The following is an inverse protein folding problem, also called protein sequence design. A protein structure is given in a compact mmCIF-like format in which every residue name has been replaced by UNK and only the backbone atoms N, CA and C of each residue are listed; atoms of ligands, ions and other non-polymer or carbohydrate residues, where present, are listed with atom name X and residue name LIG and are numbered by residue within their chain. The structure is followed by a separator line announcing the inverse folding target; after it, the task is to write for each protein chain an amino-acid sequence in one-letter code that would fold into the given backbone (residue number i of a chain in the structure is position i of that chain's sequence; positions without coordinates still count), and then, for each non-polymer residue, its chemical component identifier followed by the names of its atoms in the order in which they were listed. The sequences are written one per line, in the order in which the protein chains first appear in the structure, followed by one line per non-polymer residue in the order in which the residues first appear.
data_IF_966492314534
#
_entry.id   IF_966492314534
#
_cell.length_a   1.000
_cell.length_b   1.000
_cell.length_c   1.000
_cell.angle_alpha   90.00
_cell.angle_beta   90.00
_cell.angle_gamma   90.00
#
_symmetry.space_group_name_H-M   'P 1'
#
loop_
_entity.id
_entity.type
_entity.pdbx_description
1 polymer ?
#
# COMPACT_ATOMS: atom_id res chain seq x y z
N UNK A 1 -17.60 4.51 -6.73
CA UNK A 1 -16.50 4.87 -8.23
C UNK A 1 -15.16 3.50 -7.06
N UNK A 2 -15.52 2.13 -7.63
CA UNK A 2 -14.55 1.48 -7.25
C UNK A 2 -12.71 1.97 -7.37
N UNK A 3 -12.00 1.93 -6.38
CA UNK A 3 -10.81 2.16 -6.47
C UNK A 3 -10.06 1.41 -7.24
N UNK A 4 -9.29 0.87 -7.84
CA UNK A 4 -8.31 0.46 -8.66
C UNK A 4 -7.19 -0.01 -7.62
N UNK A 5 -6.01 -0.98 -8.43
CA UNK A 5 -4.80 -0.72 -7.54
C UNK A 5 -3.74 0.44 -8.09
N UNK A 6 -4.25 0.70 -9.46
CA UNK A 6 -3.46 1.54 -10.19
C UNK A 6 -3.58 3.10 -9.33
N UNK A 7 -5.03 3.39 -9.56
CA UNK A 7 -5.27 4.69 -9.31
C UNK A 7 -4.98 4.63 -7.43
N UNK A 8 -4.95 3.53 -6.68
CA UNK A 8 -4.37 3.51 -5.00
C UNK A 8 -2.48 4.02 -5.24
N UNK A 9 -2.33 3.40 -5.97
CA UNK A 9 -0.42 3.72 -6.24
C UNK A 9 -0.16 4.89 -6.61
N UNK A 10 -1.60 5.83 -7.71
CA UNK A 10 -1.15 7.27 -8.05
C UNK A 10 -1.39 7.81 -7.00
N UNK A 11 -2.44 7.58 -5.88
CA UNK A 11 -2.96 8.27 -4.99
C UNK A 11 -1.72 8.49 -3.67
N UNK A 12 -1.47 7.57 -3.66
CA UNK A 12 -0.09 7.53 -2.50
C UNK A 12 1.04 7.95 -3.06
N UNK A 13 1.78 7.80 -4.10
CA UNK A 13 2.54 8.44 -4.97
C UNK A 13 2.78 10.20 -4.69
N UNK A 14 1.26 10.72 -5.51
CA UNK A 14 0.62 12.10 -5.02
C UNK A 14 0.43 12.58 -3.68
N UNK A 15 0.94 11.44 -3.02
CA UNK A 15 0.64 12.29 -1.27
C UNK A 15 1.68 12.93 -0.86
N UNK A 16 1.05 14.12 0.21
CA UNK A 16 2.56 14.80 1.04
C UNK A 16 2.86 13.34 2.31
N UNK A 17 1.81 13.16 2.54
CA UNK A 17 1.90 11.63 3.50
C UNK A 17 1.07 10.55 3.22
N UNK A 18 2.44 10.04 2.41
CA UNK A 18 2.05 8.31 1.67
C UNK A 18 1.40 7.57 2.99
N UNK A 19 2.10 7.52 3.97
CA UNK A 19 1.18 6.19 5.24
C UNK A 19 0.34 6.58 5.99
N UNK A 20 0.08 8.21 6.02
CA UNK A 20 -1.64 8.07 6.28
C UNK A 20 -2.47 7.59 5.68
N UNK A 21 -2.08 7.72 3.90
CA UNK A 21 -3.06 7.76 2.81
C UNK A 21 -3.00 6.65 2.58
N UNK A 22 -2.01 5.39 2.76
CA UNK A 22 -2.41 3.94 2.21
C UNK A 22 -3.25 3.83 3.54
N UNK A 23 -3.15 3.86 4.96
CA UNK A 23 -3.60 3.70 6.26
C UNK A 23 -5.54 4.09 5.72
N UNK A 24 -5.61 5.45 5.33
CA UNK A 24 -6.98 6.06 5.01
C UNK A 24 -7.69 4.75 3.66
N UNK A 25 -6.91 4.24 3.02
CA UNK A 25 -7.31 3.25 2.05
C UNK A 25 -7.74 2.15 2.63
N UNK A 26 -6.68 2.02 3.49
CA UNK A 26 -7.18 0.11 4.12
C UNK A 26 -8.37 0.31 4.43
N UNK A 27 -8.53 1.28 5.48
CA UNK A 27 -10.16 1.17 6.44
C UNK A 27 -10.78 1.72 5.31
N UNK A 28 -11.05 2.55 4.39
CA UNK A 28 -12.07 3.26 3.42
C UNK A 28 -12.39 1.37 2.49
N UNK A 29 -11.50 0.60 2.15
CA UNK A 29 -11.44 -0.66 1.60
C UNK A 29 -12.05 -1.94 2.88
N UNK A 30 -12.47 -1.38 4.41
CA UNK A 30 -12.89 -2.12 4.85
C UNK A 30 -12.03 -3.27 5.73
N UNK A 31 -10.54 -3.01 5.85
CA UNK A 31 -9.52 -3.31 6.39
C UNK A 31 -9.01 -2.40 7.59
N UNK A 32 -8.25 -2.64 8.30
CA UNK A 32 -7.88 -1.82 9.78
C UNK A 32 -6.46 -1.29 10.05
N UNK A 33 -6.39 -0.12 10.44
CA UNK A 33 -4.86 0.33 10.48
C UNK A 33 -4.86 0.86 11.88
N UNK A 34 -4.23 0.37 12.64
CA UNK A 34 -3.21 0.43 14.08
C UNK A 34 -2.69 1.89 13.66
N UNK A 35 -2.95 3.00 14.03
CA UNK A 35 -2.07 4.13 14.03
C UNK A 35 -0.37 3.92 15.31
N UNK A 36 -0.73 3.83 16.25
CA UNK A 36 0.33 2.95 17.34
C UNK A 36 1.05 2.33 16.85
N UNK A 37 0.62 1.34 15.86
CA UNK A 37 1.96 0.29 15.53
C UNK A 37 2.52 0.93 14.47
N UNK A 38 1.99 1.71 13.34
CA UNK A 38 1.86 2.37 12.13
C UNK A 38 3.39 3.43 12.89
N UNK A 39 3.45 3.65 13.61
CA UNK A 39 4.56 4.87 14.32
C UNK A 39 5.34 4.46 14.98
N UNK A 40 5.58 2.96 15.40
CA UNK A 40 6.86 2.22 15.71
C UNK A 40 7.67 1.75 14.89
N UNK A 41 8.79 2.30 14.60
CA UNK A 41 9.82 1.91 13.34
C UNK A 41 10.54 0.60 13.69
N UNK A 42 10.42 0.29 14.59
CA UNK A 42 11.73 -0.68 15.14
C UNK A 42 10.54 -2.22 15.21
N UNK A 43 9.03 -2.00 14.69
CA UNK A 43 8.23 -3.28 14.86
C UNK A 43 8.11 -3.77 13.30
N UNK A 44 7.95 -4.89 13.21
CA UNK A 44 7.52 -5.54 11.63
C UNK A 44 6.25 -5.03 11.30
N UNK A 45 5.92 -4.24 10.44
CA UNK A 45 4.50 -4.18 9.95
C UNK A 45 4.15 -4.87 9.06
N UNK A 46 3.15 -5.14 8.46
CA UNK A 46 2.66 -5.78 7.27
C UNK A 46 1.22 -4.92 6.40
N UNK A 47 1.48 -4.14 5.55
CA UNK A 47 0.37 -3.87 4.39
C UNK A 47 -0.48 -4.57 3.45
N UNK A 48 -2.01 -4.79 3.38
CA UNK A 48 -2.34 -5.88 2.97
C UNK A 48 -3.63 -5.11 1.96
N UNK A 49 -3.31 -5.02 0.55
CA UNK A 49 -4.40 -3.96 0.11
C UNK A 49 -4.69 -4.05 -1.65
N UNK A 50 -4.99 -4.59 -2.06
CA UNK A 50 -5.60 -4.89 -3.56
C UNK A 50 -5.39 -5.97 -4.03
N UNK A 51 -5.28 -7.12 -2.94
CA UNK A 51 -4.38 -8.12 -2.94
C UNK A 51 -2.90 -8.51 -2.97
N UNK A 52 -2.15 -7.22 -2.76
CA UNK A 52 -0.26 -6.81 -2.88
C UNK A 52 -0.41 -7.11 -1.06
N UNK A 53 0.78 -7.39 -1.24
CA UNK A 53 1.73 -7.94 0.22
C UNK A 53 2.62 -6.99 0.10
N UNK A 54 2.95 -6.11 1.26
CA UNK A 54 4.46 -5.25 1.62
C UNK A 54 4.37 -5.31 3.07
N UNK A 55 5.91 -5.71 3.53
CA UNK A 55 5.85 -5.98 4.54
C UNK A 55 7.77 -4.85 4.96
N UNK A 56 7.44 -5.11 6.05
CA UNK A 56 8.84 -3.74 6.05
C UNK A 56 9.20 -3.50 7.95
N UNK A 57 10.04 -3.01 8.35
CA UNK A 57 10.40 -2.31 9.68
C UNK A 57 9.65 -1.07 9.74
N UNK A 58 8.46 -1.01 10.60
CA UNK A 58 7.33 -0.10 10.36
C UNK A 58 6.83 0.26 9.25
N UNK A 59 6.04 1.03 9.30
CA UNK A 59 4.34 1.58 8.42
C UNK A 59 5.48 1.93 7.05
N UNK A 60 6.47 2.61 7.42
CA UNK A 60 7.27 3.12 5.72
C UNK A 60 7.99 2.38 4.93
N UNK A 61 8.51 1.19 5.41
CA UNK A 61 9.44 0.16 4.84
C UNK A 61 8.25 -0.70 4.25
N UNK A 62 7.30 -1.20 5.09
CA UNK A 62 6.06 -1.92 4.94
C UNK A 62 5.33 -1.20 3.08
N UNK A 63 5.33 0.10 3.45
CA UNK A 63 4.52 0.73 2.17
C UNK A 63 5.55 1.11 0.72
N UNK A 64 6.89 1.01 1.16
CA UNK A 64 7.99 0.96 0.26
C UNK A 64 7.92 -0.31 -0.78
N UNK A 65 7.70 -1.32 0.06
CA UNK A 65 7.75 -2.96 -0.24
C UNK A 65 6.36 -3.05 -0.69
N UNK A 66 5.02 -2.88 -0.58
CA UNK A 66 3.89 -2.52 -1.15
C UNK A 66 3.89 -1.87 -2.69
N UNK A 67 4.76 -0.57 -2.36
CA UNK A 67 4.47 0.24 -3.87
C UNK A 67 5.41 -0.67 -4.78
N UNK A 68 6.28 -1.23 -4.73
CA UNK A 68 7.10 -1.77 -5.52
C UNK A 68 6.42 -3.41 -6.15
N UNK A 69 5.77 -3.96 -5.41
CA UNK A 69 5.05 -5.16 -5.14
C UNK A 69 3.61 -4.71 -6.64
N UNK A 70 3.37 -3.89 -5.35
CA UNK A 70 1.85 -3.34 -6.90
C UNK A 70 2.23 -3.11 -7.76
N UNK A 71 3.24 -1.65 -8.52
CA UNK A 71 3.91 -1.33 -9.30
C UNK A 71 4.68 -2.43 -10.43
N UNK A 72 5.03 -4.04 -9.61
CA UNK A 72 5.29 -4.99 -10.60
C UNK A 72 3.82 -5.73 -10.65
N UNK A 73 3.01 -5.62 -10.14
CA UNK A 73 1.48 -6.67 -10.60
C UNK A 73 0.88 -5.82 -11.23
N UNK A 74 0.76 -4.46 -11.64
CA UNK A 74 0.30 -3.57 -12.66
C UNK A 74 0.89 -3.89 -13.80
N UNK A 75 2.54 -3.65 -14.21
CA UNK A 75 3.41 -4.00 -15.00
C UNK A 75 2.92 -5.56 -15.73
N UNK A 76 3.04 -6.63 -15.05
CA UNK A 76 2.30 -8.04 -14.95
C UNK A 76 1.17 -8.19 -15.76
N UNK A 77 0.36 -7.30 -15.19
CA UNK A 77 -1.13 -7.28 -16.40
C UNK A 77 -1.16 -7.04 -18.10
N UNK A 78 -0.36 -5.41 -17.77
CA UNK A 78 -0.03 -5.57 -19.21
C UNK A 78 0.76 -6.20 -20.14
N UNK A 79 1.67 -6.91 -19.62
CA UNK A 79 2.20 -8.22 -20.28
C UNK A 79 1.42 -9.47 -20.97
N UNK A 80 0.53 -9.68 -20.18
CA UNK A 80 -0.18 -11.05 -20.48
C UNK A 80 -1.24 -10.37 -21.34
N UNK A 81 -1.55 -9.16 -21.81
CA UNK A 81 -2.53 -8.80 -22.96
C UNK A 81 -1.89 -8.90 -24.11
N UNK A 82 -0.41 -9.63 -24.31
CA UNK A 82 -0.01 -9.30 -25.46
C UNK A 82 0.42 -10.66 -26.49
#
# INVERSE_FOLDING_TARGET
MHMDLQTAVEAILKSKDPVTTVGDLIVAEGGFWNQSEATDKGQLFTIQLFEVQGIGLGAAAALDSWLQRATNAIQSEFSDTH
#
